data_IF_367580335001
#
_entry.id   IF_367580335001
#
_cell.length_a   1.000
_cell.length_b   1.000
_cell.length_c   1.000
_cell.angle_alpha   90.00
_cell.angle_beta   90.00
_cell.angle_gamma   90.00
#
_symmetry.space_group_name_H-M   'P 1'
#
loop_
_entity.id
_entity.type
_entity.pdbx_description
1 polymer ?
#
# COMPACT_ATOMS: atom_id res chain seq x y z
N UNK A 1 21.15 -2.25 2.91
CA UNK A 1 21.55 -3.67 2.88
C UNK A 1 20.35 -4.18 1.53
N UNK A 2 20.10 -3.79 0.43
CA UNK A 2 21.11 -4.62 -0.43
C UNK A 2 22.16 -3.56 -1.00
N UNK A 3 23.76 -3.27 -1.00
CA UNK A 3 24.13 -2.70 -1.05
C UNK A 3 24.21 -2.26 -3.11
N UNK A 4 24.21 -1.17 -3.52
CA UNK A 4 24.42 -1.34 -5.41
C UNK A 4 25.76 -1.68 -5.91
N UNK A 5 25.32 -3.22 -5.95
CA UNK A 5 26.22 -3.99 -6.37
C UNK A 5 26.22 -4.02 -7.87
N UNK A 6 27.70 -4.38 -8.98
CA UNK A 6 27.02 -4.03 -10.30
C UNK A 6 26.29 -4.44 -10.80
N UNK A 7 25.78 -6.00 -10.34
CA UNK A 7 24.80 -6.89 -10.61
C UNK A 7 23.42 -6.28 -10.58
N UNK A 8 23.31 -5.64 -9.87
CA UNK A 8 21.76 -5.12 -8.89
C UNK A 8 21.71 -3.72 -10.18
N UNK A 9 22.70 -2.98 -10.43
CA UNK A 9 22.47 -1.95 -11.40
C UNK A 9 22.24 -2.42 -12.72
N UNK A 10 22.66 -3.16 -13.57
CA UNK A 10 23.12 -4.28 -14.47
C UNK A 10 21.82 -4.50 -14.50
N UNK A 11 20.66 -5.42 -14.06
CA UNK A 11 20.04 -5.99 -13.53
C UNK A 11 18.89 -6.45 -15.46
N UNK A 12 19.06 -5.02 -16.02
CA UNK A 12 18.74 -5.50 -17.01
C UNK A 12 19.35 -5.85 -18.30
N UNK A 13 20.58 -5.89 -18.29
CA UNK A 13 21.59 -6.45 -19.15
C UNK A 13 21.57 -7.85 -19.02
N UNK A 14 21.01 -8.68 -17.84
CA UNK A 14 20.70 -10.03 -17.93
C UNK A 14 19.80 -10.39 -18.83
N UNK A 15 18.68 -9.73 -18.83
CA UNK A 15 18.00 -9.87 -19.79
C UNK A 15 18.33 -9.92 -21.45
N UNK A 16 19.95 -9.40 -22.03
CA UNK A 16 20.48 -9.59 -23.50
C UNK A 16 21.10 -10.64 -23.60
N UNK A 17 20.92 -11.61 -22.47
CA UNK A 17 21.02 -13.46 -22.83
C UNK A 17 20.34 -13.73 -23.78
N UNK A 18 21.12 -14.65 -24.50
CA UNK A 18 20.13 -15.60 -25.74
C UNK A 18 18.86 -16.81 -24.58
N UNK A 19 19.78 -17.16 -23.61
CA UNK A 19 19.04 -17.74 -22.64
C UNK A 19 17.94 -17.22 -21.43
N UNK A 20 17.99 -16.20 -21.95
CA UNK A 20 16.69 -15.56 -20.74
C UNK A 20 15.16 -15.70 -21.19
N UNK A 21 14.80 -16.15 -19.90
CA UNK A 21 13.40 -16.44 -20.21
C UNK A 21 12.56 -15.62 -19.34
N UNK A 22 10.88 -15.70 -19.04
CA UNK A 22 9.89 -15.20 -18.64
C UNK A 22 10.17 -15.29 -16.71
N UNK A 23 11.00 -16.03 -16.45
CA UNK A 23 11.26 -15.92 -14.69
C UNK A 23 12.10 -15.43 -14.95
N UNK A 24 13.62 -15.35 -15.89
CA UNK A 24 14.52 -14.47 -15.51
C UNK A 24 14.20 -13.07 -15.71
N UNK A 25 12.86 -12.62 -16.43
CA UNK A 25 12.37 -11.33 -16.42
C UNK A 25 11.44 -10.85 -15.24
N UNK A 26 10.49 -11.80 -14.50
CA UNK A 26 10.26 -12.11 -13.46
C UNK A 26 11.03 -11.31 -12.40
N UNK A 27 12.18 -12.11 -12.33
CA UNK A 27 13.44 -12.10 -11.38
C UNK A 27 13.77 -10.49 -11.48
N UNK A 28 14.13 -9.72 -12.69
CA UNK A 28 14.93 -8.47 -12.19
C UNK A 28 13.69 -7.41 -12.74
N UNK A 29 12.56 -7.70 -12.64
CA UNK A 29 11.33 -7.11 -12.53
C UNK A 29 11.07 -6.91 -10.87
N UNK A 30 11.68 -7.90 -10.21
CA UNK A 30 11.43 -8.19 -8.51
C UNK A 30 12.74 -7.04 -7.90
N UNK A 31 13.40 -7.24 -8.50
CA UNK A 31 14.92 -6.39 -8.36
C UNK A 31 14.87 -5.21 -8.52
N UNK A 32 14.53 -4.97 -9.52
CA UNK A 32 14.08 -3.46 -10.29
C UNK A 32 13.41 -2.78 -8.90
N UNK A 33 12.29 -3.04 -8.26
CA UNK A 33 11.24 -2.62 -7.90
C UNK A 33 11.65 -2.41 -6.18
N UNK A 34 12.47 -4.31 -6.30
CA UNK A 34 13.48 -3.54 -4.61
C UNK A 34 14.57 -2.95 -4.64
N UNK A 35 15.51 -2.45 -5.60
CA UNK A 35 16.07 -1.21 -5.59
C UNK A 35 15.80 -0.14 -5.48
N UNK A 36 14.55 0.46 -6.41
CA UNK A 36 13.58 1.48 -6.58
C UNK A 36 12.91 1.78 -4.42
N UNK A 37 12.85 0.87 -4.23
CA UNK A 37 12.16 0.83 -2.63
C UNK A 37 13.42 0.60 -1.75
N UNK A 38 14.69 0.29 -2.07
CA UNK A 38 15.78 0.01 -1.23
C UNK A 38 16.14 2.13 -1.03
N UNK A 39 16.03 2.38 -2.25
CA UNK A 39 16.51 3.93 -2.70
C UNK A 39 15.41 5.23 -1.52
N UNK A 40 13.86 4.67 -1.94
CA UNK A 40 13.04 5.37 -0.78
C UNK A 40 13.28 5.31 0.52
N UNK A 41 14.03 4.08 0.62
CA UNK A 41 14.04 4.06 2.32
C UNK A 41 15.12 4.67 2.67
N UNK A 42 16.71 4.76 2.34
CA UNK A 42 17.36 5.23 2.46
C UNK A 42 17.22 7.16 2.09
N UNK A 43 16.77 7.14 1.61
CA UNK A 43 16.27 8.61 1.39
C UNK A 43 15.20 9.22 2.34
N UNK A 44 14.10 8.71 2.98
CA UNK A 44 13.12 8.97 3.75
C UNK A 44 13.41 8.30 5.39
N UNK A 45 13.85 7.05 5.56
CA UNK A 45 14.09 6.69 6.34
C UNK A 45 12.55 5.77 6.98
N UNK A 46 12.62 5.04 7.62
CA UNK A 46 11.50 4.11 8.42
C UNK A 46 10.51 4.72 9.65
N UNK A 47 11.23 6.08 9.58
CA UNK A 47 10.78 7.29 10.65
C UNK A 47 9.48 7.52 10.49
N UNK A 48 8.31 7.08 10.58
CA UNK A 48 7.12 7.10 10.75
C UNK A 48 6.16 8.64 11.62
N UNK A 49 7.23 9.74 12.45
CA UNK A 49 7.13 10.60 12.85
C UNK A 49 7.68 11.73 11.93
N UNK A 50 8.58 11.08 11.63
CA UNK A 50 9.47 12.35 10.65
C UNK A 50 8.18 12.87 9.62
N UNK A 51 8.27 14.11 9.51
CA UNK A 51 7.16 14.95 8.48
C UNK A 51 7.97 15.35 7.31
N UNK A 52 7.65 15.27 6.17
CA UNK A 52 8.77 15.56 5.22
C UNK A 52 8.90 16.98 4.88
N UNK A 53 10.11 17.09 4.71
CA UNK A 53 10.38 18.56 4.67
C UNK A 53 9.85 19.11 2.79
N UNK A 54 9.98 20.21 3.19
CA UNK A 54 9.57 20.94 1.48
C UNK A 54 10.35 20.09 0.46
N UNK A 55 11.94 20.29 0.63
CA UNK A 55 13.00 19.94 -0.12
C UNK A 55 12.61 18.49 -0.33
N UNK A 56 12.07 17.49 0.32
CA UNK A 56 12.04 16.15 -0.09
C UNK A 56 10.46 15.92 -0.95
N UNK A 57 9.65 16.79 -1.33
CA UNK A 57 8.55 16.90 -1.51
C UNK A 57 8.74 16.42 -3.43
N UNK A 58 9.71 17.37 -4.21
CA UNK A 58 10.22 17.03 -5.54
C UNK A 58 11.02 15.49 -5.68
N UNK A 59 11.54 14.99 -4.51
CA UNK A 59 11.81 13.31 -4.57
C UNK A 59 10.85 12.32 -4.43
N UNK A 60 10.14 12.71 -3.75
CA UNK A 60 8.85 11.99 -3.33
C UNK A 60 8.11 11.74 -4.94
N UNK A 61 8.01 12.71 -5.86
CA UNK A 61 7.61 12.82 -7.20
C UNK A 61 8.58 12.37 -7.91
N UNK A 62 9.10 12.30 -7.83
CA UNK A 62 10.41 11.40 -8.36
C UNK A 62 10.39 9.79 -8.63
N UNK A 63 10.47 9.48 -7.39
CA UNK A 63 10.33 8.07 -7.22
C UNK A 63 8.68 7.75 -7.66
N UNK A 64 7.70 8.36 -6.98
CA UNK A 64 6.30 8.24 -7.83
C UNK A 64 6.15 7.51 -9.22
N UNK A 65 7.08 8.82 -10.28
CA UNK A 65 7.22 8.84 -12.04
C UNK A 65 7.87 7.69 -12.05
N UNK A 66 9.43 7.30 -11.48
CA UNK A 66 9.83 5.75 -11.66
C UNK A 66 8.75 4.31 -11.14
N UNK A 67 8.13 4.45 -10.37
CA UNK A 67 6.67 3.42 -10.33
C UNK A 67 6.40 3.42 -10.94
N UNK A 68 5.74 4.78 -11.68
CA UNK A 68 4.39 4.39 -12.80
C UNK A 68 5.08 3.35 -14.39
N UNK A 69 6.73 4.52 -14.48
CA UNK A 69 7.17 4.16 -15.69
C UNK A 69 7.42 2.32 -15.92
N UNK A 70 8.31 1.76 -14.21
CA UNK A 70 8.34 0.41 -13.81
C UNK A 70 6.81 -0.62 -14.29
N UNK A 71 5.68 0.30 -13.55
CA UNK A 71 4.63 -0.62 -14.14
C UNK A 71 3.91 -0.92 -14.97
N UNK A 72 4.40 0.90 -16.04
CA UNK A 72 3.87 0.57 -17.72
C UNK A 72 4.81 -0.17 -18.45
N UNK A 73 6.54 -0.31 -18.02
CA UNK A 73 6.80 -1.34 -18.59
C UNK A 73 6.48 -3.00 -18.49
N UNK A 74 5.86 -3.04 -17.79
CA UNK A 74 6.11 -4.50 -17.04
C UNK A 74 4.59 -5.22 -16.96
N UNK A 75 4.21 -4.12 -17.18
CA UNK A 75 2.53 -4.20 -16.34
C UNK A 75 1.66 -5.53 -17.61
N UNK A 76 2.09 -5.51 -18.88
CA UNK A 76 1.60 -6.73 -19.70
C UNK A 76 2.70 -7.62 -20.30
N UNK A 77 4.00 -7.22 -19.98
CA UNK A 77 5.03 -8.47 -20.66
C UNK A 77 5.17 -9.48 -20.09
N UNK A 78 4.51 -10.26 -18.74
CA UNK A 78 4.23 -11.24 -18.53
C UNK A 78 2.67 -12.09 -18.66
N UNK A 79 3.12 -13.29 -19.29
CA UNK A 79 1.88 -14.08 -19.44
C UNK A 79 1.41 -15.21 -18.09
N UNK A 80 0.08 -16.02 -18.52
CA UNK A 80 -0.05 -16.90 -17.93
C UNK A 80 0.97 -18.20 -17.51
N UNK A 81 1.21 -18.09 -16.21
CA UNK A 81 2.85 -19.34 -16.23
C UNK A 81 1.92 -20.50 -15.61
N UNK A 82 2.62 -22.01 -15.87
CA UNK A 82 1.20 -22.99 -15.87
C UNK A 82 1.53 -23.30 -14.17
N UNK A 83 2.63 -22.87 -13.63
CA UNK A 83 2.54 -23.22 -12.16
C UNK A 83 1.98 -22.42 -10.92
N UNK A 84 1.99 -20.84 -11.33
CA UNK A 84 1.73 -19.62 -10.76
C UNK A 84 0.50 -18.72 -11.53
N UNK A 85 -0.26 -19.25 -12.49
CA UNK A 85 -1.39 -18.65 -12.70
C UNK A 85 -0.54 -17.45 -13.43
N UNK A 86 -1.87 -16.23 -13.31
CA UNK A 86 -1.51 -14.90 -13.78
C UNK A 86 -0.63 -14.11 -12.82
N UNK A 87 -0.42 -14.85 -11.92
CA UNK A 87 0.55 -14.10 -10.72
C UNK A 87 1.32 -13.09 -10.81
N UNK A 88 1.92 -13.60 -12.18
CA UNK A 88 3.14 -12.84 -12.58
C UNK A 88 2.61 -11.49 -13.49
N UNK A 89 1.58 -10.84 -13.76
CA UNK A 89 0.94 -10.25 -14.46
C UNK A 89 0.08 -9.48 -12.84
N UNK A 90 -0.67 -9.58 -12.30
CA UNK A 90 -1.47 -9.61 -11.26
C UNK A 90 -0.34 -9.03 -10.09
N UNK A 91 0.68 -9.84 -9.88
CA UNK A 91 1.54 -9.33 -9.25
C UNK A 91 2.34 -7.42 -9.28
N UNK A 92 2.34 -7.78 -10.26
CA UNK A 92 3.22 -5.90 -10.88
C UNK A 92 2.14 -5.11 -10.49
N UNK A 93 0.68 -5.29 -10.92
CA UNK A 93 0.03 -4.34 -10.17
C UNK A 93 0.11 -4.38 -8.39
N UNK A 94 -0.45 -5.26 -7.67
CA UNK A 94 -0.60 -5.26 -6.33
C UNK A 94 1.05 -4.42 -5.87
N UNK A 95 1.73 -4.65 -6.26
CA UNK A 95 3.09 -4.80 -5.30
C UNK A 95 3.42 -3.27 -6.60
N UNK A 96 2.64 -2.49 -7.23
CA UNK A 96 3.24 -1.53 -7.73
C UNK A 96 2.34 -0.46 -6.68
N UNK A 97 1.33 -0.74 -6.40
CA UNK A 97 0.34 -0.08 -5.24
C UNK A 97 0.89 -0.35 -3.82
N UNK A 98 1.84 -1.37 -3.56
CA UNK A 98 2.57 -1.09 -2.18
C UNK A 98 3.55 -0.41 -2.32
N UNK A 99 4.36 -0.14 -3.37
CA UNK A 99 5.55 0.62 -2.98
C UNK A 99 4.91 2.12 -3.39
N UNK A 100 3.91 2.14 -3.90
CA UNK A 100 3.07 3.47 -4.01
C UNK A 100 2.17 4.23 -2.55
N UNK A 101 1.82 3.44 -2.02
CA UNK A 101 1.65 3.29 -0.65
C UNK A 101 2.18 4.06 0.24
N UNK A 102 3.28 3.04 0.52
CA UNK A 102 4.41 3.28 1.58
C UNK A 102 5.38 4.74 1.03
N UNK A 103 4.94 5.28 -0.13
CA UNK A 103 6.32 5.93 -0.83
C UNK A 103 4.95 7.21 -0.40
N UNK A 104 4.09 7.34 -0.62
CA UNK A 104 2.69 8.51 -0.55
C UNK A 104 2.68 8.31 0.77
N UNK A 105 2.63 7.35 1.73
CA UNK A 105 2.25 7.91 3.23
C UNK A 105 2.97 8.39 4.17
N UNK A 106 3.82 8.79 3.62
CA UNK A 106 5.23 10.07 4.25
C UNK A 106 4.18 11.50 4.04
N UNK A 107 3.31 11.90 3.30
CA UNK A 107 2.71 12.78 2.75
C UNK A 107 1.93 13.34 4.38
N UNK A 108 1.24 12.47 4.85
CA UNK A 108 0.96 12.06 6.09
C UNK A 108 1.26 12.00 7.34
N UNK A 109 3.36 11.84 7.43
CA UNK A 109 3.70 11.65 8.52
C UNK A 109 3.74 13.22 9.43
N UNK A 110 3.70 13.36 10.31
CA UNK A 110 3.67 14.86 11.29
C UNK A 110 2.02 15.70 10.10
N UNK A 111 1.62 15.11 9.84
CA UNK A 111 0.35 16.13 9.99
C UNK A 111 -0.51 16.88 10.93
N UNK A 112 -0.13 16.50 12.37
CA UNK A 112 -0.69 17.10 13.10
C UNK A 112 0.52 18.10 13.61
N UNK A 113 1.34 18.09 13.23
CA UNK A 113 2.89 19.13 13.26
C UNK A 113 2.35 20.89 13.46
N UNK A 114 2.80 21.56 14.33
CA UNK A 114 2.77 23.28 13.77
C UNK A 114 3.44 23.49 12.59
N UNK A 115 4.25 22.36 11.95
CA UNK A 115 5.26 23.29 11.07
C UNK A 115 4.50 22.92 9.58
N UNK A 116 3.61 21.81 9.79
CA UNK A 116 2.44 21.85 8.52
C UNK A 116 1.48 22.77 8.73
N UNK A 117 1.08 24.05 9.64
CA UNK A 117 0.13 24.81 9.58
C UNK A 117 0.75 26.04 8.87
N UNK A 118 1.61 25.92 8.34
CA UNK A 118 2.94 27.07 8.39
C UNK A 118 3.49 27.17 7.10
N UNK A 119 2.93 25.88 6.58
CA UNK A 119 3.55 25.86 4.92
C UNK A 119 2.94 26.62 3.70
N UNK A 120 3.58 26.77 2.72
CA UNK A 120 3.37 27.96 1.72
C UNK A 120 1.94 26.73 0.45
N UNK A 121 0.83 27.80 0.30
CA UNK A 121 -0.47 26.97 0.05
C UNK A 121 -0.20 26.50 -1.06
N UNK A 122 0.70 26.30 -1.82
CA UNK A 122 1.10 25.57 -3.33
C UNK A 122 1.73 24.23 -2.36
N UNK A 123 2.81 24.53 -1.60
CA UNK A 123 3.55 23.48 -1.04
C UNK A 123 2.58 22.32 -0.44
N UNK A 124 1.56 22.63 0.33
CA UNK A 124 0.00 22.09 1.07
C UNK A 124 -0.61 21.41 -0.21
N UNK A 125 -1.21 21.74 -1.39
CA UNK A 125 -1.91 21.40 -2.52
C UNK A 125 -0.98 20.03 -2.67
N UNK A 126 0.43 20.43 -2.85
CA UNK A 126 1.80 19.00 -3.62
C UNK A 126 1.21 17.95 -2.69
N UNK A 127 1.26 18.21 -0.95
CA UNK A 127 1.14 17.06 -0.14
C UNK A 127 -0.28 16.39 0.01
N UNK A 128 -1.13 17.36 -0.51
CA UNK A 128 -2.51 16.93 -0.73
C UNK A 128 -2.72 16.30 -1.69
N UNK A 129 -1.82 16.09 -2.81
CA UNK A 129 -2.31 15.66 -4.44
C UNK A 129 -1.41 13.73 -3.87
N UNK A 130 0.22 13.97 -2.92
CA UNK A 130 0.80 12.86 -2.47
C UNK A 130 0.31 11.93 -1.49
N UNK A 131 -0.95 12.91 -0.59
CA UNK A 131 -1.75 12.12 0.54
C UNK A 131 -3.32 11.09 -0.08
N UNK A 132 -3.52 12.00 -1.07
CA UNK A 132 -4.30 11.31 -2.09
C UNK A 132 -3.82 10.01 -2.76
N UNK A 133 -2.58 10.00 -3.49
CA UNK A 133 -2.12 8.96 -4.20
C UNK A 133 -1.69 7.88 -3.37
N UNK A 134 -1.72 8.09 -1.69
CA UNK A 134 -1.53 7.04 -0.99
C UNK A 134 -3.04 6.55 -0.37
N UNK A 135 -3.88 7.32 -0.70
CA UNK A 135 -5.52 6.70 -0.40
C UNK A 135 -5.70 5.95 -1.78
N UNK A 136 -5.62 6.39 -2.42
CA UNK A 136 -5.97 5.70 -3.58
C UNK A 136 -5.30 4.42 -3.94
N UNK A 137 -3.97 4.04 -3.41
CA UNK A 137 -3.14 3.41 -3.35
C UNK A 137 -3.62 2.15 -2.51
N UNK A 138 -3.98 2.46 -1.53
CA UNK A 138 -4.78 1.46 -0.08
C UNK A 138 -6.02 1.00 -0.97
N UNK A 139 -7.12 1.99 -1.49
CA UNK A 139 -8.15 1.35 -1.82
C UNK A 139 -7.81 0.89 -3.24
N UNK A 140 -6.96 0.29 -3.83
CA UNK A 140 -6.62 -0.46 -4.76
C UNK A 140 -6.29 -1.69 -4.76
N UNK A 141 -5.58 -1.91 -3.28
CA UNK A 141 -4.81 -3.01 -2.65
C UNK A 141 -6.14 -3.80 -2.32
N UNK A 142 -7.13 -3.29 -1.07
CA UNK A 142 -8.11 -3.83 -0.73
C UNK A 142 -8.81 -4.08 -2.37
N UNK A 143 -9.41 -3.49 -2.61
CA UNK A 143 -10.23 -4.01 -4.25
C UNK A 143 -9.62 -5.29 -4.90
N UNK A 144 -8.45 -5.27 -4.82
CA UNK A 144 -7.67 -5.49 -5.58
C UNK A 144 -7.80 -7.66 -5.12
N UNK A 145 -7.45 -7.31 -3.59
CA UNK A 145 -8.27 -8.62 -2.43
C UNK A 145 -9.25 -8.88 -3.03
N UNK A 146 -10.61 -8.12 -2.65
CA UNK A 146 -11.89 -8.39 -2.46
C UNK A 146 -12.28 -9.03 -3.38
N UNK A 147 -12.21 -8.37 -4.94
CA UNK A 147 -12.64 -8.67 -6.04
C UNK A 147 -12.13 -10.06 -7.19
N UNK A 148 -10.71 -10.15 -6.93
CA UNK A 148 -10.14 -10.66 -7.63
C UNK A 148 -9.95 -12.49 -7.04
N UNK A 149 -10.73 -13.30 -7.04
CA UNK A 149 -10.44 -14.56 -6.92
C UNK A 149 -9.15 -15.63 -7.14
N UNK A 150 -8.00 -15.37 -8.26
CA UNK A 150 -7.07 -15.75 -8.36
C UNK A 150 -6.16 -15.04 -7.12
N UNK A 151 -6.37 -13.60 -7.19
CA UNK A 151 -5.11 -12.99 -6.23
C UNK A 151 -5.34 -13.43 -4.79
N UNK A 152 -6.81 -14.07 -4.44
CA UNK A 152 -7.37 -14.77 -3.17
C UNK A 152 -6.66 -15.96 -3.02
N UNK A 153 -6.13 -16.79 -3.92
CA UNK A 153 -5.62 -17.96 -3.87
C UNK A 153 -4.68 -17.63 -3.63
N UNK A 154 -3.84 -16.61 -3.60
CA UNK A 154 -2.08 -16.64 -3.97
C UNK A 154 -1.68 -16.46 -2.49
N UNK A 155 -2.16 -15.60 -1.52
CA UNK A 155 -1.21 -15.39 0.29
C UNK A 155 -0.29 -16.61 0.45
N UNK A 156 -1.00 -17.75 0.75
CA UNK A 156 -0.48 -18.94 1.32
C UNK A 156 0.77 -19.14 0.54
N UNK A 157 1.12 -18.69 -0.71
CA UNK A 157 2.41 -18.79 -1.41
C UNK A 157 3.01 -17.35 -1.25
N UNK A 158 3.19 -16.75 -1.24
CA UNK A 158 3.48 -15.53 -1.48
C UNK A 158 4.11 -15.20 0.01
N UNK A 159 5.27 -14.15 -0.31
CA UNK A 159 6.18 -13.68 0.91
C UNK A 159 5.49 -12.96 1.50
N UNK A 160 5.79 -13.30 3.09
CA UNK A 160 5.24 -12.40 4.51
C UNK A 160 4.63 -10.83 3.89
N UNK A 161 5.71 -10.45 3.22
CA UNK A 161 5.19 -9.00 3.21
C UNK A 161 3.88 -8.42 2.54
N UNK A 162 3.26 -9.34 1.67
CA UNK A 162 2.28 -9.46 0.94
C UNK A 162 1.31 -8.91 1.88
N UNK A 163 1.64 -9.67 2.76
CA UNK A 163 0.43 -9.91 4.40
C UNK A 163 0.36 -8.43 5.07
N UNK A 164 1.99 -8.05 5.49
CA UNK A 164 2.29 -6.70 5.50
C UNK A 164 1.78 -5.88 5.46
N UNK A 165 1.41 -5.48 3.70
CA UNK A 165 1.09 -4.07 3.12
C UNK A 165 -0.55 -4.85 3.44
N UNK A 166 -1.07 -5.35 2.92
CA UNK A 166 -2.95 -5.38 3.64
C UNK A 166 -2.77 -5.09 4.54
N UNK A 167 -2.14 -5.50 5.46
CA UNK A 167 -2.43 -4.81 7.21
C UNK A 167 -2.09 -3.14 7.04
N UNK A 168 -0.38 -2.77 6.62
CA UNK A 168 -0.71 -1.48 6.58
C UNK A 168 -1.97 -0.76 5.70
N UNK A 169 -2.23 -1.31 4.45
CA UNK A 169 -2.88 -0.31 4.13
C UNK A 169 -4.42 -0.32 4.78
N UNK A 170 -4.71 -1.06 5.56
CA UNK A 170 -6.26 -1.30 6.12
C UNK A 170 -5.83 0.17 7.23
N UNK A 171 -4.69 -0.39 8.35
CA UNK A 171 -4.75 0.78 9.19
C UNK A 171 -4.17 1.79 8.84
N UNK A 172 -3.51 2.62 7.51
CA UNK A 172 -3.36 3.54 7.16
C UNK A 172 -4.88 3.90 6.75
N UNK A 173 -5.91 3.51 5.44
CA UNK A 173 -6.83 4.13 5.78
C UNK A 173 -7.59 4.16 6.42
N UNK A 174 -7.73 3.03 7.97
CA UNK A 174 -7.75 3.94 9.19
C UNK A 174 -7.68 5.53 10.13
N UNK A 175 -6.66 5.53 9.75
CA UNK A 175 -6.51 6.58 10.21
C UNK A 175 -6.15 7.90 9.93
N UNK A 176 -6.17 7.84 8.43
CA UNK A 176 -6.87 8.97 7.13
C UNK A 176 -7.50 9.83 7.98
N UNK A 177 -8.60 9.03 8.06
CA UNK A 177 -10.23 10.02 8.52
C UNK A 177 -9.87 10.76 9.86
N UNK A 178 -9.07 10.55 10.74
CA UNK A 178 -8.81 11.17 11.81
C UNK A 178 -7.80 12.84 11.23
N UNK A 179 -7.18 12.55 10.49
CA UNK A 179 -5.97 13.85 9.89
C UNK A 179 -6.96 14.58 9.07
N UNK A 180 -7.21 14.44 8.06
CA UNK A 180 -7.29 15.32 7.46
C UNK A 180 -8.82 15.68 6.86
N UNK A 181 -9.76 16.20 7.71
CA UNK A 181 -10.78 16.60 7.82
C UNK A 181 -11.74 17.28 7.09
N UNK A 182 -10.88 18.25 5.98
CA UNK A 182 -11.13 18.98 4.94
C UNK A 182 -10.75 18.92 3.64
N UNK A 183 -10.09 18.11 3.15
CA UNK A 183 -9.24 18.08 1.78
C UNK A 183 -9.82 17.00 1.08
N UNK A 184 -9.25 15.51 1.85
CA UNK A 184 -9.55 14.11 1.44
C UNK A 184 -11.25 14.04 1.78
N UNK A 185 -12.20 14.31 0.71
CA UNK A 185 -13.88 13.89 0.88
C UNK A 185 -13.32 12.46 0.82
N UNK A 186 -12.92 11.89 1.98
CA UNK A 186 -13.03 10.35 1.90
C UNK A 186 -14.39 9.81 2.46
N UNK A 187 -15.18 9.11 1.27
CA UNK A 187 -16.45 8.71 2.04
C UNK A 187 -15.85 7.38 2.75
N UNK A 188 -16.23 7.62 3.84
CA UNK A 188 -16.33 7.22 4.99
C UNK A 188 -16.96 5.46 5.06
N UNK A 189 -18.51 6.03 4.75
CA UNK A 189 -19.08 4.81 4.12
C UNK A 189 -18.87 3.50 3.19
N UNK A 190 -18.18 4.16 2.14
CA UNK A 190 -17.10 3.29 1.16
C UNK A 190 -15.94 2.73 1.72
N UNK A 191 -15.23 3.56 2.57
CA UNK A 191 -14.35 2.72 3.06
C UNK A 191 -14.21 1.80 4.20
N UNK A 192 -15.54 1.49 5.11
CA UNK A 192 -16.11 1.27 5.90
C UNK A 192 -16.79 -0.23 5.47
N UNK A 193 -17.00 0.09 3.98
CA UNK A 193 -17.88 -0.92 3.73
C UNK A 193 -16.60 -1.66 3.09
N UNK A 194 -15.97 -1.70 2.24
CA UNK A 194 -14.34 -1.57 2.09
C UNK A 194 -13.56 -2.96 2.67
N UNK A 195 -13.51 -2.11 4.29
CA UNK A 195 -13.29 -3.23 5.24
C UNK A 195 -14.05 -4.22 5.91
N UNK A 196 -15.12 -3.96 5.49
CA UNK A 196 -16.04 -5.30 5.90
C UNK A 196 -15.81 -6.51 5.16
N UNK A 197 -16.01 -6.07 3.61
CA UNK A 197 -15.69 -7.08 2.93
C UNK A 197 -14.31 -7.53 2.82
N UNK A 198 -13.47 -6.73 3.21
CA UNK A 198 -11.79 -7.79 3.19
C UNK A 198 -11.66 -8.19 4.07
N UNK A 199 -11.98 -7.90 5.16
CA UNK A 199 -12.46 -9.02 6.34
C UNK A 199 -13.33 -10.13 5.81
N UNK A 200 -14.32 -10.20 5.25
CA UNK A 200 -15.47 -11.79 4.62
C UNK A 200 -14.47 -12.06 4.36
N UNK A 201 -13.68 -11.78 3.32
CA UNK A 201 -13.00 -12.10 2.17
C UNK A 201 -11.36 -13.14 2.35
N UNK A 202 -10.90 -12.41 3.57
CA UNK A 202 -9.44 -13.09 3.93
C UNK A 202 -10.43 -14.13 5.17
N UNK A 203 -11.19 -14.15 5.74
CA UNK A 203 -11.28 -15.02 6.33
C UNK A 203 -12.00 -16.39 5.56
N UNK A 204 -12.05 -16.11 4.84
CA UNK A 204 -12.94 -17.30 3.70
C UNK A 204 -11.38 -17.82 3.42
N UNK A 205 -10.28 -16.94 2.88
CA UNK A 205 -9.18 -17.49 2.45
C UNK A 205 -7.96 -17.77 3.13
N UNK A 206 -8.18 -17.22 4.61
CA UNK A 206 -7.75 -17.93 5.75
C UNK A 206 -7.73 -19.35 6.70
N UNK A 207 -9.25 -19.86 6.16
CA UNK A 207 -9.70 -20.68 6.80
C UNK A 207 -9.07 -21.70 6.97
N UNK A 208 -8.62 -22.12 5.64
CA UNK A 208 -7.47 -23.66 5.31
C UNK A 208 -6.21 -23.37 5.81
N UNK A 209 -5.57 -21.84 6.11
CA UNK A 209 -4.55 -21.73 6.48
C UNK A 209 -4.16 -22.58 7.80
N UNK A 210 -2.60 -22.58 8.01
CA UNK A 210 -2.19 -22.71 10.27
C UNK A 210 -2.76 -21.60 10.28
N UNK A 211 -3.22 -21.84 11.82
CA UNK A 211 -3.10 -21.16 12.82
C UNK A 211 -1.86 -19.75 13.19
N UNK A 212 -0.92 -20.64 12.94
CA UNK A 212 0.07 -19.10 13.13
C UNK A 212 0.81 -18.64 11.88
N UNK A 213 -0.26 -18.96 10.91
CA UNK A 213 0.01 -18.10 9.52
C UNK A 213 0.05 -16.46 9.71
N UNK A 214 0.90 -15.78 9.08
CA UNK A 214 0.31 -14.19 9.62
C UNK A 214 -0.75 -13.42 9.32
N UNK A 215 -1.48 -13.84 8.13
CA UNK A 215 -2.31 -13.59 7.30
C UNK A 215 -3.85 -14.13 8.37
N UNK A 216 -3.80 -15.19 8.98
CA UNK A 216 -4.81 -15.45 10.05
C UNK A 216 -4.90 -14.43 11.39
N UNK A 217 -3.60 -13.96 11.88
CA UNK A 217 -3.17 -12.84 12.99
C UNK A 217 -4.23 -11.51 12.09
N UNK A 218 -3.58 -11.09 11.18
CA UNK A 218 -4.06 -9.96 10.52
C UNK A 218 -5.63 -9.85 10.40
N UNK A 219 -5.95 -10.84 10.04
CA UNK A 219 -7.37 -10.99 9.53
C UNK A 219 -8.37 -10.77 10.99
N UNK A 220 -7.64 -11.73 11.71
CA UNK A 220 -8.45 -11.20 13.30
C UNK A 220 -8.66 -10.00 13.68
N UNK A 221 -6.73 -9.41 14.00
CA UNK A 221 -6.56 -7.84 13.91
C UNK A 221 -7.91 -6.99 13.21
N UNK A 222 -7.83 -6.98 11.92
CA UNK A 222 -8.70 -6.55 11.22
C UNK A 222 -10.40 -6.27 11.64
N UNK A 223 -11.28 -7.51 12.24
CA UNK A 223 -12.07 -7.64 13.05
C UNK A 223 -12.09 -6.85 13.72
N UNK A 224 -11.22 -7.36 14.98
CA UNK A 224 -11.13 -6.47 16.34
C UNK A 224 -11.22 -5.11 16.45
N UNK A 225 -10.26 -4.12 15.13
CA UNK A 225 -10.34 -2.93 15.00
C UNK A 225 -11.90 -2.30 13.94
N UNK A 226 -12.14 -3.31 13.55
CA UNK A 226 -13.44 -2.98 13.34
C UNK A 226 -14.86 -2.89 13.95
N UNK A 227 -14.77 -3.73 14.48
CA UNK A 227 -15.48 -4.05 16.05
C UNK A 227 -15.63 -2.89 16.70
N UNK A 228 -14.42 -2.27 17.32
CA UNK A 228 -13.68 -1.40 18.26
C UNK A 228 -14.53 0.10 17.46
N UNK A 229 -13.91 0.19 16.23
CA UNK A 229 -14.34 2.19 15.40
C UNK A 229 -16.31 1.78 15.82
N UNK A 230 -16.74 0.64 15.26
CA UNK A 230 -18.62 0.72 15.23
C UNK A 230 -18.73 1.17 16.89
N UNK A 231 -18.24 0.63 17.89
CA UNK A 231 -18.24 1.05 19.59
C UNK A 231 -18.43 2.54 19.41
N UNK A 232 -17.17 3.38 18.79
CA UNK A 232 -16.64 4.65 18.81
C UNK A 232 -17.49 5.74 18.11
N UNK A 233 -17.92 5.00 17.14
CA UNK A 233 -18.92 5.62 16.03
C UNK A 233 -20.54 5.62 17.34
N UNK A 234 -20.98 4.83 17.40
CA UNK A 234 -22.36 4.77 18.49
C UNK A 234 -22.27 5.15 19.20
N UNK A 235 -21.21 5.59 20.42
CA UNK A 235 -21.22 5.89 21.40
C UNK A 235 -21.30 7.44 21.30
N UNK A 236 -20.55 8.26 20.03
CA UNK A 236 -20.63 9.27 19.40
C UNK A 236 -22.05 9.98 19.10
N UNK A 237 -22.32 9.11 18.44
CA UNK A 237 -24.15 8.91 18.51
C UNK A 237 -25.11 9.15 19.28
N UNK A 238 -24.72 8.55 20.09
CA UNK A 238 -25.65 8.16 21.35
C UNK A 238 -25.17 9.66 22.73
N UNK A 239 -24.41 9.66 22.37
CA UNK A 239 -23.69 11.13 23.48
C UNK A 239 -24.54 12.58 22.60
N UNK A 240 -24.83 12.49 21.26
CA UNK A 240 -25.32 13.82 21.06
C UNK A 240 -26.47 13.99 20.98
N UNK A 241 -27.48 13.22 21.83
CA UNK A 241 -29.13 13.19 21.78
C UNK A 241 -29.00 13.87 23.13
N UNK A 242 -29.11 15.12 24.09
CA UNK A 242 -29.25 15.77 25.12
C UNK A 242 -31.07 16.30 24.86
N UNK A 243 -31.88 15.75 25.35
CA UNK A 243 -33.39 16.37 25.52
C UNK A 243 -33.19 17.53 26.21
N UNK A 244 -33.90 18.63 25.11
CA UNK A 244 -34.06 19.96 25.78
C UNK A 244 -34.72 19.54 27.05
N UNK A 245 -34.45 20.07 28.36
CA UNK A 245 -34.80 21.25 29.27
C UNK A 245 -34.14 21.78 30.22
#
# INVERSE_FOLDING_TARGET
MTRESEAVRDARKFLDCTHATEDDARLVNQVLRWSICTNFYDTFGADVDRPLSDADIPQVRRFSIVLDSLRAEWGDKFNRNAYVGNYPRKGVGIQYHFAKLYLCSHALHGAGSSHAKYRAPDVALELEEIANTAVLSALSILRAVISDTEIQSYPNGLPTYFDIMIAFAVVFLLKVPTHFSTSVQLDNQEIQRLMLSLAMVLKGVTATMHPHHFLVSITEGIDDLLQRSRMVTGAAQAGGMDPLQ
#
